data_IF_981740343824
#
_entry.id   IF_981740343824
#
_cell.length_a   1.000
_cell.length_b   1.000
_cell.length_c   1.000
_cell.angle_alpha   90.00
_cell.angle_beta   90.00
_cell.angle_gamma   90.00
#
_symmetry.space_group_name_H-M   'P 1'
#
loop_
_entity.id
_entity.type
_entity.pdbx_description
1 polymer ?
#
# COMPACT_ATOMS: atom_id res chain seq x y z
N UNK A 1 -30.10 -7.32 18.23
CA UNK A 1 -28.46 -7.77 17.55
C UNK A 1 -27.53 -6.46 17.29
N UNK A 2 -26.78 -6.39 18.20
CA UNK A 2 -25.93 -5.18 18.09
C UNK A 2 -24.22 -5.62 17.99
N UNK A 3 -24.37 -7.10 18.20
CA UNK A 3 -22.92 -7.68 17.92
C UNK A 3 -22.67 -7.94 16.30
N UNK A 4 -23.09 -8.11 15.17
CA UNK A 4 -23.50 -8.51 13.74
C UNK A 4 -22.60 -6.91 13.33
N UNK A 5 -23.74 -6.47 13.49
CA UNK A 5 -23.26 -4.24 13.66
C UNK A 5 -21.72 -4.14 13.94
N UNK A 6 -21.24 -4.06 14.83
CA UNK A 6 -19.80 -4.65 15.65
C UNK A 6 -19.14 -5.07 14.60
N UNK A 7 -19.14 -6.18 14.18
CA UNK A 7 -17.85 -7.26 13.75
C UNK A 7 -17.99 -6.47 12.25
N UNK A 8 -18.61 -6.27 11.99
CA UNK A 8 -19.34 -5.43 10.37
C UNK A 8 -18.21 -3.98 10.31
N UNK A 9 -18.28 -2.95 11.10
CA UNK A 9 -17.39 -1.77 11.54
C UNK A 9 -16.04 -2.15 11.65
N UNK A 10 -15.70 -3.09 11.93
CA UNK A 10 -14.67 -3.57 12.79
C UNK A 10 -13.96 -3.74 11.37
N UNK A 11 -14.47 -4.98 10.57
CA UNK A 11 -13.93 -5.52 9.20
C UNK A 11 -13.68 -4.33 8.23
N UNK A 12 -14.53 -3.64 8.22
CA UNK A 12 -14.26 -1.67 7.37
C UNK A 12 -13.35 -1.44 7.75
N UNK A 13 -12.86 -0.90 9.12
CA UNK A 13 -11.98 -0.38 9.83
C UNK A 13 -10.46 -1.32 9.14
N UNK A 14 -10.25 -2.40 9.53
CA UNK A 14 -9.63 -3.15 9.26
C UNK A 14 -8.79 -3.45 7.33
N UNK A 15 -9.97 -3.37 6.90
CA UNK A 15 -10.02 -2.69 5.25
C UNK A 15 -9.44 -1.29 4.93
N UNK A 16 -9.56 -0.59 5.88
CA UNK A 16 -9.51 0.91 5.45
C UNK A 16 -7.61 1.14 5.87
N UNK A 17 -7.77 0.49 7.18
CA UNK A 17 -5.99 0.34 7.91
C UNK A 17 -4.93 -0.07 6.86
N UNK A 18 -5.57 -1.45 5.93
CA UNK A 18 -4.88 -1.44 4.69
C UNK A 18 -4.73 -1.53 3.77
N UNK A 19 -5.65 -0.63 3.38
CA UNK A 19 -5.51 0.35 1.94
C UNK A 19 -4.96 1.12 2.08
N UNK A 20 -4.64 2.64 3.09
CA UNK A 20 -4.11 3.38 3.43
C UNK A 20 -2.79 3.07 3.89
N UNK A 21 -2.29 1.95 4.12
CA UNK A 21 -0.95 1.11 4.54
C UNK A 21 -0.31 0.66 3.17
N UNK A 22 -1.19 0.57 2.50
CA UNK A 22 -0.34 0.23 0.97
C UNK A 22 -0.37 1.42 0.31
N UNK A 23 -1.29 2.01 0.03
CA UNK A 23 -1.04 3.61 -0.42
C UNK A 23 -0.27 4.51 0.31
N UNK A 24 0.25 4.36 1.16
CA UNK A 24 1.29 5.21 1.85
C UNK A 24 2.68 4.59 1.41
N UNK A 25 3.08 3.28 1.18
CA UNK A 25 3.95 2.78 1.24
C UNK A 25 4.20 2.79 -0.31
N UNK A 26 3.10 2.76 -1.58
CA UNK A 26 3.24 2.94 -2.94
C UNK A 26 3.57 4.53 -2.97
N UNK A 27 2.70 5.23 -2.42
CA UNK A 27 3.30 6.73 -2.42
C UNK A 27 4.90 7.19 -2.54
N UNK A 28 5.29 6.32 -1.12
CA UNK A 28 6.59 6.90 -0.74
C UNK A 28 7.48 5.90 -1.40
N UNK A 29 7.15 5.06 -2.06
CA UNK A 29 8.18 3.87 -3.03
C UNK A 29 8.25 5.07 -4.89
N UNK A 30 7.04 5.71 -5.03
CA UNK A 30 6.79 6.22 -6.05
C UNK A 30 7.39 7.92 -6.28
N UNK A 31 7.23 8.32 -5.44
CA UNK A 31 8.21 9.84 -4.55
C UNK A 31 10.01 9.03 -4.85
N UNK A 32 10.42 8.18 -4.42
CA UNK A 32 11.43 7.97 -4.06
C UNK A 32 12.20 7.37 -6.09
N UNK A 33 11.30 6.74 -6.30
CA UNK A 33 11.37 6.70 -7.83
C UNK A 33 11.26 8.07 -8.32
N UNK A 34 10.53 8.66 -8.35
CA UNK A 34 10.34 10.01 -9.19
C UNK A 34 11.90 10.96 -8.87
N UNK A 35 12.14 10.95 -7.80
CA UNK A 35 13.84 11.71 -7.24
C UNK A 35 15.02 11.07 -7.90
N UNK A 36 14.61 9.37 -8.29
CA UNK A 36 16.01 9.11 -8.61
C UNK A 36 15.92 9.29 -10.77
N UNK A 37 15.13 9.10 -10.84
CA UNK A 37 14.85 9.07 -12.62
C UNK A 37 14.60 10.69 -13.30
N UNK A 38 14.07 11.20 -12.29
CA UNK A 38 13.86 13.43 -12.27
C UNK A 38 12.88 13.21 -13.49
N UNK A 39 13.28 13.38 -14.67
CA UNK A 39 12.41 13.04 -16.01
C UNK A 39 11.67 11.72 -16.60
N UNK A 40 10.27 11.83 -16.61
CA UNK A 40 10.22 10.71 -16.67
C UNK A 40 8.86 10.82 -18.08
N UNK A 41 9.14 9.73 -19.09
CA UNK A 41 8.04 9.71 -20.21
C UNK A 41 6.73 8.82 -19.49
N UNK A 42 5.85 8.88 -20.11
CA UNK A 42 4.34 8.59 -20.18
C UNK A 42 4.74 6.80 -19.88
N UNK A 43 4.86 5.82 -20.48
CA UNK A 43 5.40 4.21 -20.50
C UNK A 43 6.56 4.57 -19.06
N UNK A 44 7.61 5.38 -18.89
CA UNK A 44 8.28 4.94 -17.25
C UNK A 44 7.32 5.49 -16.08
N UNK A 45 6.21 5.95 -16.37
CA UNK A 45 5.29 6.30 -15.60
C UNK A 45 4.56 5.23 -15.06
N UNK A 46 4.14 4.35 -15.98
CA UNK A 46 3.41 2.89 -16.06
C UNK A 46 4.05 2.06 -15.62
N UNK A 47 5.83 1.80 -15.72
CA UNK A 47 6.58 0.53 -14.98
C UNK A 47 7.18 1.19 -13.55
N UNK A 48 7.29 2.41 -13.46
CA UNK A 48 7.40 2.81 -12.25
C UNK A 48 6.27 2.97 -11.19
N UNK A 49 5.30 3.40 -11.40
CA UNK A 49 3.89 3.19 -10.75
C UNK A 49 3.67 1.95 -10.63
N UNK A 50 3.91 0.48 -11.01
CA UNK A 50 3.55 -0.74 -11.04
C UNK A 50 4.87 -1.39 -10.47
N UNK A 51 5.81 -1.03 -10.49
CA UNK A 51 7.16 -1.26 -9.79
C UNK A 51 7.20 -0.60 -8.30
N UNK A 52 6.55 0.35 -8.25
CA UNK A 52 6.36 0.54 -7.13
C UNK A 52 4.86 -0.24 -5.57
N UNK A 53 4.10 -0.79 -6.90
CA UNK A 53 3.31 -1.27 -6.53
C UNK A 53 3.38 -2.32 -5.64
N UNK A 54 4.29 -3.26 -6.59
CA UNK A 54 4.83 -4.40 -6.33
C UNK A 54 5.61 -4.31 -4.91
N UNK A 55 6.49 -2.85 -5.04
CA UNK A 55 7.05 -2.71 -3.95
C UNK A 55 6.25 -3.25 -2.35
N UNK A 56 5.26 -2.31 -2.79
CA UNK A 56 4.32 -1.78 -1.73
C UNK A 56 3.82 -3.05 -0.94
N UNK A 57 3.31 -4.09 -1.53
CA UNK A 57 2.77 -5.02 -1.47
C UNK A 57 3.69 -6.10 -1.03
N UNK A 58 4.96 -6.02 -1.11
CA UNK A 58 6.17 -6.74 -0.51
C UNK A 58 6.42 -6.11 0.79
N UNK A 59 6.77 -4.71 0.62
CA UNK A 59 6.46 -4.25 2.25
C UNK A 59 5.68 -4.18 3.66
N UNK A 60 4.72 -4.41 2.99
CA UNK A 60 3.02 -4.86 3.83
C UNK A 60 3.16 -6.13 4.15
N UNK A 61 3.67 -7.26 3.01
CA UNK A 61 3.50 -8.58 3.49
C UNK A 61 5.10 -8.43 4.64
N UNK A 62 6.38 -7.85 4.37
CA UNK A 62 7.20 -8.33 5.38
C UNK A 62 6.75 -7.46 7.03
N UNK A 63 5.86 -6.42 6.55
CA UNK A 63 5.82 -5.70 8.20
C UNK A 63 4.74 -6.64 8.33
N UNK A 64 3.84 -7.43 8.12
CA UNK A 64 2.67 -8.34 8.43
C UNK A 64 3.47 -9.78 9.24
N UNK A 65 4.11 -9.99 8.08
CA UNK A 65 5.11 -11.16 8.51
C UNK A 65 6.09 -10.82 10.30
N UNK A 66 6.26 -10.22 10.10
CA UNK A 66 6.83 -9.30 11.46
C UNK A 66 5.78 -9.74 12.52
N UNK A 67 4.86 -8.63 12.21
CA UNK A 67 3.71 -8.66 13.48
C UNK A 67 2.81 -9.50 13.90
N UNK A 68 3.11 -10.57 13.17
CA UNK A 68 2.07 -12.30 12.91
C UNK A 68 3.73 -12.94 13.96
N UNK A 69 4.55 -12.84 14.11
CA UNK A 69 5.98 -13.25 15.05
C UNK A 69 5.42 -12.46 16.47
#
# INVERSE_FOLDING_TARGET
MPEQQRAEVSSMARGIVLVAELALWWGALLVLWLMLIGAVEPLEWAVGGSAALVGAVAALGARRAVADR
#
